data_IF_606550951096
#
_entry.id   IF_606550951096
#
_cell.length_a   1.000
_cell.length_b   1.000
_cell.length_c   1.000
_cell.angle_alpha   90.00
_cell.angle_beta   90.00
_cell.angle_gamma   90.00
#
_symmetry.space_group_name_H-M   'P 1'
#
loop_
_entity.id
_entity.type
_entity.pdbx_description
1 polymer ?
#
# COMPACT_ATOMS: atom_id res chain seq x y z
N UNK A 1 -13.34 27.75 9.13
CA UNK A 1 -13.71 25.97 10.53
C UNK A 1 -13.83 24.78 9.87
N UNK A 2 -15.11 24.85 9.36
CA UNK A 2 -15.83 23.68 8.81
C UNK A 2 -14.92 22.95 8.32
N UNK A 3 -13.98 23.23 7.25
CA UNK A 3 -12.94 22.27 6.47
C UNK A 3 -11.95 21.41 7.38
N UNK A 4 -11.41 21.80 8.27
CA UNK A 4 -10.88 20.83 8.79
C UNK A 4 -11.40 19.91 10.19
N UNK A 5 -12.55 20.37 9.99
CA UNK A 5 -13.33 19.08 10.80
C UNK A 5 -14.08 17.67 9.60
N UNK A 6 -14.04 18.65 8.44
CA UNK A 6 -14.12 17.41 7.57
C UNK A 6 -13.29 16.81 7.22
N UNK A 7 -11.34 17.34 7.17
CA UNK A 7 -10.71 16.74 6.43
C UNK A 7 -10.64 15.93 7.85
N UNK A 8 -10.93 16.01 9.18
CA UNK A 8 -10.67 15.05 10.22
C UNK A 8 -11.20 13.84 10.20
N UNK A 9 -12.35 14.31 9.52
CA UNK A 9 -13.17 12.78 9.59
C UNK A 9 -12.64 12.21 8.49
N UNK A 10 -12.96 12.46 7.35
CA UNK A 10 -12.39 11.45 6.69
C UNK A 10 -11.04 10.78 6.95
N UNK A 11 -10.00 11.29 7.29
CA UNK A 11 -8.62 10.42 7.43
C UNK A 11 -9.37 9.44 8.73
N UNK A 12 -9.86 9.85 9.27
CA UNK A 12 -10.61 8.86 10.87
C UNK A 12 -10.75 7.76 10.47
N UNK A 13 -11.87 8.20 9.26
CA UNK A 13 -12.78 6.83 8.72
C UNK A 13 -11.64 6.00 8.23
N UNK A 14 -10.51 6.03 7.26
CA UNK A 14 -9.74 5.72 6.42
C UNK A 14 -8.47 5.42 7.62
N UNK A 15 -8.14 5.81 8.64
CA UNK A 15 -7.13 5.14 9.55
C UNK A 15 -8.16 3.72 10.50
N UNK A 16 -9.60 4.27 10.78
CA UNK A 16 -10.57 2.98 11.30
C UNK A 16 -10.20 1.80 10.25
N UNK A 17 -10.52 1.82 9.00
CA UNK A 17 -10.31 1.14 7.85
C UNK A 17 -8.97 0.21 7.72
N UNK A 18 -7.84 0.88 8.26
CA UNK A 18 -7.00 0.09 7.85
C UNK A 18 -5.60 -0.47 9.49
N UNK A 19 -6.74 -0.11 10.82
CA UNK A 19 -5.98 -0.16 12.10
C UNK A 19 -5.89 -1.73 12.55
N UNK A 20 -6.74 -2.90 11.71
CA UNK A 20 -7.18 -4.09 12.13
C UNK A 20 -6.07 -4.42 10.92
N UNK A 21 -5.74 -4.01 9.88
CA UNK A 21 -4.26 -4.80 9.14
C UNK A 21 -3.55 -5.29 9.66
N UNK A 22 -2.97 -6.89 9.81
CA UNK A 22 -1.81 -7.39 10.26
C UNK A 22 -0.80 -7.62 9.73
N UNK A 23 -0.03 -7.67 10.18
CA UNK A 23 1.39 -8.60 9.47
C UNK A 23 1.42 -9.56 9.48
N UNK A 24 1.65 -11.02 8.94
CA UNK A 24 2.18 -12.42 8.99
C UNK A 24 3.86 -11.78 9.28
N UNK A 25 4.57 -11.90 10.01
CA UNK A 25 6.02 -11.82 10.24
C UNK A 25 6.48 -13.44 9.78
N UNK A 26 6.83 -13.64 8.41
CA UNK A 26 7.69 -14.93 8.18
C UNK A 26 8.55 -14.16 6.82
N UNK A 27 9.43 -13.67 7.23
CA UNK A 27 10.68 -13.22 6.07
C UNK A 27 11.14 -14.32 4.92
N UNK A 28 11.47 -15.20 5.50
CA UNK A 28 12.32 -16.31 4.10
C UNK A 28 10.98 -16.82 3.96
N UNK A 29 9.88 -17.12 4.11
CA UNK A 29 8.58 -17.86 3.00
C UNK A 29 8.08 -16.58 2.84
N UNK A 30 8.23 -15.59 2.85
CA UNK A 30 7.63 -14.48 1.86
C UNK A 30 8.62 -14.18 0.88
N UNK A 31 10.31 -14.49 1.04
CA UNK A 31 11.14 -14.34 -0.55
C UNK A 31 10.59 -15.64 -1.23
N UNK A 32 10.23 -17.21 -0.45
CA UNK A 32 9.81 -17.95 -1.48
C UNK A 32 8.89 -17.57 -2.26
N UNK A 33 7.67 -17.19 -1.89
CA UNK A 33 6.93 -16.47 -2.24
C UNK A 33 6.76 -15.76 -3.71
N UNK A 34 7.75 -14.70 -3.11
CA UNK A 34 8.36 -13.94 -4.30
C UNK A 34 8.84 -14.53 -5.87
N UNK A 35 9.65 -15.16 -5.37
CA UNK A 35 10.21 -16.21 -6.43
C UNK A 35 9.33 -16.92 -6.98
N UNK A 36 8.19 -17.08 -6.52
CA UNK A 36 6.86 -18.23 -7.25
C UNK A 36 7.01 -16.98 -8.29
N UNK A 37 6.80 -16.14 -7.83
CA UNK A 37 5.52 -15.28 -8.74
C UNK A 37 6.37 -14.65 -9.78
N UNK A 38 7.83 -14.24 -9.95
CA UNK A 38 8.50 -14.02 -11.12
C UNK A 38 8.40 -15.21 -11.82
N UNK A 39 8.78 -16.48 -11.60
CA UNK A 39 8.04 -17.88 -12.39
C UNK A 39 6.58 -18.07 -13.22
N UNK A 40 5.75 -16.93 -12.71
CA UNK A 40 4.49 -16.77 -13.37
C UNK A 40 4.30 -16.22 -14.69
N UNK A 41 3.63 -16.80 -15.09
CA UNK A 41 3.70 -16.21 -16.77
C UNK A 41 2.45 -14.39 -17.03
N UNK A 42 2.64 -13.77 -18.03
CA UNK A 42 2.05 -12.42 -17.68
C UNK A 42 0.57 -12.52 -18.09
N UNK A 43 0.03 -13.72 -18.28
CA UNK A 43 -1.20 -13.64 -18.33
C UNK A 43 -1.65 -14.31 -16.72
N UNK A 44 -1.20 -15.05 -15.92
CA UNK A 44 -1.26 -15.57 -14.69
C UNK A 44 -1.06 -13.54 -13.81
N UNK A 45 -0.57 -13.10 -14.18
CA UNK A 45 0.29 -11.47 -13.16
C UNK A 45 -0.66 -10.76 -13.81
N UNK A 46 -1.72 -10.89 -14.71
CA UNK A 46 -2.45 -9.98 -15.14
C UNK A 46 -4.01 -10.08 -13.68
N UNK A 47 -4.10 -11.30 -13.57
CA UNK A 47 -5.37 -11.50 -12.93
C UNK A 47 -5.30 -10.88 -11.68
N UNK A 48 -4.24 -10.64 -11.10
CA UNK A 48 -3.58 -10.25 -10.00
C UNK A 48 -3.06 -8.83 -10.20
N UNK A 49 -3.00 -8.19 -10.37
CA UNK A 49 -2.35 -7.21 -10.78
C UNK A 49 -3.03 -6.02 -10.96
N UNK A 50 -3.39 -4.47 -10.07
CA UNK A 50 -4.42 -3.30 -10.57
C UNK A 50 -3.30 -2.08 -10.60
N UNK A 51 -3.61 -1.72 -11.31
CA UNK A 51 -2.79 -0.14 -11.66
C UNK A 51 -3.49 0.42 -11.50
N UNK A 52 -3.15 2.53 -11.22
CA UNK A 52 -3.80 3.54 -11.34
C UNK A 52 -2.75 4.57 -11.12
N UNK A 53 -2.91 5.85 -11.35
CA UNK A 53 -1.55 7.09 -11.51
C UNK A 53 -1.65 7.52 -9.99
N UNK A 54 -2.70 7.14 -9.58
CA UNK A 54 -2.66 7.93 -7.98
C UNK A 54 -2.53 6.42 -7.39
N UNK A 55 -2.60 5.41 -7.29
CA UNK A 55 -2.40 4.29 -6.36
C UNK A 55 -1.23 3.78 -6.75
N UNK A 56 -0.80 4.08 -7.43
CA UNK A 56 0.77 3.06 -7.80
C UNK A 56 0.18 1.46 -8.81
N UNK A 57 1.42 1.25 -8.97
CA UNK A 57 0.73 -0.58 -9.44
C UNK A 57 1.31 -1.30 -8.53
N UNK A 58 0.28 -2.32 -8.20
CA UNK A 58 0.13 -3.27 -7.09
C UNK A 58 -0.32 -4.85 -6.95
N UNK A 59 0.12 -5.88 -6.89
CA UNK A 59 0.05 -7.35 -7.16
C UNK A 59 -0.83 -7.66 -6.10
N UNK A 60 -1.79 -8.07 -6.16
CA UNK A 60 -2.45 -8.83 -4.74
C UNK A 60 -3.11 -9.94 -5.10
N UNK A 61 -2.83 -11.21 -4.18
CA UNK A 61 -2.92 -12.66 -4.63
C UNK A 61 -2.99 -13.37 -3.15
N UNK A 62 -3.41 -14.69 -2.77
CA UNK A 62 -3.26 -15.23 -1.65
C UNK A 62 -2.14 -16.25 -1.93
N UNK A 63 -1.31 -16.52 -0.66
CA UNK A 63 -0.32 -17.23 -0.31
C UNK A 63 -1.07 -18.53 -0.73
N UNK A 64 -0.06 -19.52 -1.42
CA UNK A 64 -0.49 -20.80 -1.56
C UNK A 64 0.37 -22.23 -0.32
N UNK A 65 1.14 -20.90 0.21
CA UNK A 65 1.56 -21.29 1.63
C UNK A 65 1.07 -21.48 2.83
N UNK A 66 0.47 -20.25 2.82
CA UNK A 66 -0.55 -19.48 3.86
C UNK A 66 -2.01 -19.55 3.46
N UNK A 67 -3.10 -20.46 3.73
CA UNK A 67 -4.42 -20.34 3.06
C UNK A 67 -4.79 -19.47 4.18
N UNK A 68 -5.68 -18.31 2.92
CA UNK A 68 -6.18 -16.83 3.90
C UNK A 68 -4.99 -16.01 3.85
N UNK A 69 -3.85 -15.98 3.75
CA UNK A 69 -3.01 -15.02 3.81
C UNK A 69 -2.48 -14.20 2.28
N UNK A 70 -2.76 -12.60 2.35
CA UNK A 70 -2.71 -12.11 1.65
C UNK A 70 -1.10 -11.19 1.02
N UNK A 71 -0.66 -11.26 0.36
CA UNK A 71 1.06 -10.85 -0.50
C UNK A 71 0.38 -9.61 -1.31
N UNK A 72 0.94 -8.30 -0.67
CA UNK A 72 0.96 -7.01 -1.57
C UNK A 72 2.62 -7.22 -2.30
N UNK A 73 2.92 -7.40 -2.91
CA UNK A 73 3.97 -6.99 -3.96
C UNK A 73 3.69 -5.46 -4.62
N UNK A 74 4.55 -4.62 -4.43
CA UNK A 74 5.05 -3.24 -5.24
C UNK A 74 6.22 -3.08 -6.00
N UNK A 75 6.31 -3.24 -7.13
CA UNK A 75 7.23 -3.36 -8.12
C UNK A 75 8.18 -2.31 -7.62
N UNK A 76 9.16 -2.18 -7.79
CA UNK A 76 10.43 -1.36 -7.83
C UNK A 76 10.91 -0.34 -8.50
N UNK A 77 10.92 0.66 -8.81
CA UNK A 77 12.05 1.22 -10.30
C UNK A 77 12.96 0.57 -10.88
N UNK A 78 13.85 0.18 -9.54
CA UNK A 78 15.05 -0.67 -9.75
C UNK A 78 14.77 -2.34 -9.47
N UNK A 79 15.78 -3.07 -9.98
CA UNK A 79 15.34 -4.79 -9.91
C UNK A 79 15.42 -5.02 -7.93
N UNK A 80 15.72 -4.15 -7.25
CA UNK A 80 16.30 -4.71 -6.24
C UNK A 80 15.16 -3.80 -4.90
N UNK A 81 14.40 -2.64 -5.32
CA UNK A 81 13.30 -1.54 -4.78
C UNK A 81 11.84 -2.54 -4.54
N UNK A 82 11.38 -3.13 -5.00
CA UNK A 82 10.13 -3.99 -4.79
C UNK A 82 10.14 -3.89 -3.11
N UNK A 83 8.77 -3.76 -2.68
CA UNK A 83 8.18 -4.01 -1.60
C UNK A 83 7.22 -4.65 -1.47
N UNK A 84 7.53 -5.52 -0.54
CA UNK A 84 6.45 -7.30 -0.24
C UNK A 84 6.21 -6.98 1.29
N UNK A 85 4.81 -7.67 0.88
CA UNK A 85 4.31 -7.82 2.43
C UNK A 85 3.59 -8.63 2.76
N UNK A 86 3.53 -9.62 3.56
CA UNK A 86 2.04 -10.72 4.12
C UNK A 86 1.31 -10.44 4.83
N UNK A 87 0.13 -10.47 4.84
CA UNK A 87 -0.99 -10.09 5.69
C UNK A 87 -2.06 -11.21 6.08
N UNK A 88 -2.23 -11.01 6.92
CA UNK A 88 -3.76 -11.99 7.68
C UNK A 88 -4.91 -11.49 7.05
N UNK A 89 -5.95 -12.51 7.01
CA UNK A 89 -7.23 -11.91 6.23
C UNK A 89 -8.09 -10.75 6.35
N UNK A 90 -8.41 -10.23 5.28
CA UNK A 90 -8.85 -8.94 6.24
C UNK A 90 -9.61 -8.46 4.47
N UNK A 91 -10.84 -7.61 4.78
CA UNK A 91 -11.61 -7.42 3.81
C UNK A 91 -11.47 -6.06 2.80
N UNK A 92 -10.33 -5.16 3.13
CA UNK A 92 -9.65 -4.29 2.18
C UNK A 92 -8.51 -5.24 1.18
N UNK A 93 -8.19 -6.45 1.58
CA UNK A 93 -7.27 -7.19 1.05
C UNK A 93 -7.99 -8.18 0.26
N UNK A 94 -9.64 -8.11 -0.21
CA UNK A 94 -10.28 -9.22 -0.89
C UNK A 94 -9.98 -8.78 -2.05
N UNK A 95 -9.47 -8.11 -2.96
CA UNK A 95 -9.31 -7.79 -4.30
C UNK A 95 -8.26 -7.05 -4.62
N UNK A 96 -7.34 -6.90 -5.60
CA UNK A 96 -6.24 -6.04 -5.93
C UNK A 96 -7.44 -4.82 -6.25
N UNK A 97 -8.22 -4.89 -6.76
CA UNK A 97 -9.30 -3.73 -7.43
C UNK A 97 -9.59 -2.80 -5.91
N UNK A 98 -10.22 -3.55 -4.62
CA UNK A 98 -10.28 -3.20 -3.35
C UNK A 98 -9.33 -2.43 -2.84
N UNK A 99 -8.34 -3.20 -3.23
CA UNK A 99 -6.80 -2.54 -1.86
C UNK A 99 -6.24 -1.25 -3.17
N UNK A 100 -6.22 -1.08 -4.38
CA UNK A 100 -5.69 -0.11 -5.41
C UNK A 100 -6.58 0.99 -5.05
N UNK A 101 -7.58 0.63 -4.61
CA UNK A 101 -9.29 1.90 -4.07
C UNK A 101 -8.50 2.46 -3.16
N UNK A 102 -8.11 1.42 -1.85
CA UNK A 102 -7.73 1.72 -0.63
C UNK A 102 -6.26 3.38 -0.80
N UNK A 103 -5.29 2.73 -1.51
CA UNK A 103 -4.50 3.42 -2.04
C UNK A 103 -4.33 4.66 -2.60
N UNK A 104 -5.27 4.58 -3.18
CA UNK A 104 -5.84 5.90 -4.32
C UNK A 104 -6.51 6.91 -2.82
N UNK A 105 -7.33 6.90 -2.01
CA UNK A 105 -8.17 7.12 -0.99
C UNK A 105 -6.54 7.76 0.08
N UNK A 106 -5.71 6.94 0.29
CA UNK A 106 -4.78 7.11 1.24
C UNK A 106 -3.92 8.31 1.07
N UNK A 107 -3.42 8.06 -0.37
CA UNK A 107 -2.24 9.00 -1.41
C UNK A 107 -3.18 10.16 -1.39
N UNK A 108 -4.67 10.22 -2.00
CA UNK A 108 -5.39 11.52 -2.24
C UNK A 108 -5.33 12.29 -0.69
N UNK A 109 -5.63 11.83 0.24
CA UNK A 109 -6.04 12.19 1.88
C UNK A 109 -4.34 13.21 2.04
N UNK A 110 -3.50 12.27 1.71
CA UNK A 110 -2.23 12.59 2.17
C UNK A 110 -1.57 13.87 1.20
N UNK A 111 -1.94 14.11 0.43
CA UNK A 111 -2.09 15.30 -1.15
C UNK A 111 -2.45 16.07 -0.40
N UNK A 112 -3.97 16.50 -0.34
CA UNK A 112 -5.25 17.29 0.26
C UNK A 112 -4.48 17.86 1.53
N UNK A 113 -3.39 16.70 2.60
CA UNK A 113 -3.60 17.12 3.81
C UNK A 113 -2.06 18.63 3.50
N UNK A 114 -1.37 18.31 2.74
CA UNK A 114 -0.39 18.82 2.29
C UNK A 114 -0.23 20.13 1.26
N UNK A 115 -1.34 20.27 0.68
CA UNK A 115 -1.89 21.00 -0.61
C UNK A 115 -0.85 20.73 -1.57
N UNK A 116 -0.50 19.30 -1.69
CA UNK A 116 0.45 19.12 -3.07
C UNK A 116 -0.16 18.60 -4.19
N UNK A 117 0.44 18.91 -5.14
CA UNK A 117 0.49 18.48 -6.58
C UNK A 117 0.30 16.83 -6.82
N UNK A 118 -1.23 16.30 -7.07
CA UNK A 118 -1.14 14.73 -7.11
C UNK A 118 0.28 14.43 -8.13
N UNK A 119 0.41 13.36 -7.11
CA UNK A 119 1.77 12.61 -7.89
C UNK A 119 3.18 13.20 -7.24
N UNK A 120 2.91 14.16 -6.45
CA UNK A 120 4.26 14.52 -6.10
C UNK A 120 4.66 14.58 -4.97
N UNK A 121 4.13 14.16 -3.98
CA UNK A 121 4.69 13.72 -2.54
C UNK A 121 5.78 12.51 -2.71
N UNK A 122 6.27 12.77 -2.33
CA UNK A 122 7.70 11.86 -1.90
C UNK A 122 8.28 11.97 -0.25
N UNK A 123 8.18 10.56 -0.20
CA UNK A 123 8.84 10.54 2.04
C UNK A 123 10.16 10.00 1.75
N UNK A 124 11.04 10.19 2.79
CA UNK A 124 12.76 9.14 2.62
C UNK A 124 11.87 7.64 3.17
N UNK A 125 12.58 7.31 2.53
CA UNK A 125 12.51 5.48 2.92
C UNK A 125 14.39 5.19 2.91
N UNK A 126 14.48 5.06 4.31
CA UNK A 126 15.91 4.62 4.92
C UNK A 126 15.85 3.47 4.06
N UNK A 127 15.38 2.13 4.12
CA UNK A 127 15.38 1.09 3.89
C UNK A 127 16.19 0.77 2.15
N UNK A 128 15.39 1.77 1.09
CA UNK A 128 15.68 1.78 -0.13
C UNK A 128 16.82 3.17 -0.46
N UNK A 129 17.21 3.71 0.96
CA UNK A 129 18.56 5.00 0.89
C UNK A 129 17.99 6.08 -0.48
N UNK A 130 16.50 6.00 -0.68
CA UNK A 130 16.39 7.31 -1.14
C UNK A 130 15.05 7.87 -1.05
N UNK A 131 14.62 9.14 -1.59
CA UNK A 131 12.91 9.24 -1.75
C UNK A 131 12.22 8.98 -2.38
N UNK A 132 10.75 8.32 -1.88
CA UNK A 132 10.59 7.50 -2.86
C UNK A 132 9.07 8.15 -2.92
N UNK A 133 8.31 8.43 -4.24
CA UNK A 133 6.84 8.77 -4.52
C UNK A 133 6.10 7.98 -3.02
N UNK A 134 4.54 8.19 -2.89
CA UNK A 134 4.06 7.64 -2.18
C UNK A 134 3.39 6.88 -2.41
N UNK A 135 3.07 6.49 -4.35
CA UNK A 135 2.65 5.41 -4.86
C UNK A 135 3.32 4.05 -5.17
N UNK A 136 4.62 4.14 -4.13
CA UNK A 136 5.74 3.21 -4.65
C UNK A 136 6.04 2.29 -2.75
N UNK A 137 5.01 2.92 -2.37
CA UNK A 137 4.60 2.65 -0.54
C UNK A 137 3.81 1.40 -0.48
N UNK A 138 4.23 0.47 0.50
CA UNK A 138 3.13 -0.64 0.76
C UNK A 138 1.91 0.27 1.29
N UNK A 139 0.56 -0.32 1.52
CA UNK A 139 -0.50 -0.16 1.57
C UNK A 139 -0.56 0.37 3.77
N UNK A 140 0.53 -0.16 4.43
CA UNK A 140 0.71 0.27 5.97
C UNK A 140 1.56 1.60 5.53
N UNK A 141 2.99 1.61 5.35
CA UNK A 141 3.46 2.78 5.17
C UNK A 141 2.68 3.81 4.75
N UNK A 142 1.59 3.84 3.57
CA UNK A 142 0.57 4.94 3.37
C UNK A 142 -0.16 5.18 4.39
N UNK A 143 -0.31 4.10 5.29
CA UNK A 143 -1.83 4.09 6.74
C UNK A 143 -0.84 4.85 7.47
N UNK A 144 0.64 4.28 8.15
CA UNK A 144 1.45 4.89 8.61
C UNK A 144 1.67 6.45 8.66
N UNK A 145 2.23 6.90 7.15
CA UNK A 145 2.50 8.31 7.30
C UNK A 145 1.33 9.34 7.26
N UNK A 146 -0.21 8.73 6.77
CA UNK A 146 -1.06 9.36 7.33
C UNK A 146 -1.66 9.66 8.38
N UNK A 147 -1.24 8.75 9.52
CA UNK A 147 -1.48 8.47 10.65
C UNK A 147 -0.39 9.23 11.73
N UNK A 148 1.05 9.43 11.05
CA UNK A 148 1.74 10.56 11.52
C UNK A 148 1.32 11.92 11.02
N UNK A 149 1.27 12.61 9.65
CA UNK A 149 0.64 13.31 9.16
C UNK A 149 -0.63 14.08 10.02
N UNK A 150 -1.50 13.01 10.28
CA UNK A 150 -2.96 14.25 10.94
C UNK A 150 -2.38 14.51 12.36
N UNK A 151 -1.70 13.51 13.41
CA UNK A 151 -1.01 13.65 14.68
C UNK A 151 -0.44 15.26 14.18
N UNK A 152 0.54 15.92 13.24
CA UNK A 152 0.96 16.80 13.10
C UNK A 152 0.52 17.90 12.41
N UNK A 153 -0.78 18.14 11.57
CA UNK A 153 -1.16 18.87 10.94
C UNK A 153 -2.54 19.15 11.58
N UNK A 154 -3.42 18.15 12.13
CA UNK A 154 -4.47 18.26 12.25
C UNK A 154 -5.30 18.28 13.56
#
# INVERSE_FOLDING_TARGET
MQSNELIRADVQALLNRTDEIRLKRDEDKLYTILGEIENLSDVEKASFFAQSRKGGGVFLFESRHFPGHIVEYIPGVMVNDSISCMFEPHPVLASPSTLLKLREELVGELERIHHAIPGALHKADPARHRPVMLIEMSTLQLADTLRETARVKL
#
